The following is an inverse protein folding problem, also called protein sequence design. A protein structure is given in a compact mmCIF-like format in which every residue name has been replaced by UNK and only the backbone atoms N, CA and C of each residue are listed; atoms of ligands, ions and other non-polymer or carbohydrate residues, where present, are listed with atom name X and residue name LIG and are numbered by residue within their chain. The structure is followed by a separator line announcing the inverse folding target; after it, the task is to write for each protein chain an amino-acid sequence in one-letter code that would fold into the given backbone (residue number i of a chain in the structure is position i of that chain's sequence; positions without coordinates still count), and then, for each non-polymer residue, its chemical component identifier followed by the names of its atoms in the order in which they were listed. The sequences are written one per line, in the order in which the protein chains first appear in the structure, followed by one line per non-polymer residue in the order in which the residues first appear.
data_IF_846500963955
#
_entry.id   IF_846500963955
#
_cell.length_a   1.000
_cell.length_b   1.000
_cell.length_c   1.000
_cell.angle_alpha   90.00
_cell.angle_beta   90.00
_cell.angle_gamma   90.00
#
_symmetry.space_group_name_H-M   'P 1'
#
loop_
_entity.id
_entity.type
_entity.pdbx_description
1 polymer ?
#
# COMPACT_ATOMS: atom_id res chain seq x y z
N UNK A 1 -1.15 4.25 -10.78
CA UNK A 1 -0.95 3.32 -11.33
C UNK A 1 0.19 2.49 -10.67
N UNK A 2 0.91 3.11 -9.87
CA UNK A 2 2.50 2.72 -9.31
C UNK A 2 1.63 2.58 -7.99
N UNK A 3 0.82 3.05 -7.08
CA UNK A 3 0.14 2.22 -5.50
C UNK A 3 0.12 0.33 -5.66
N UNK A 4 -0.62 0.42 -6.45
CA UNK A 4 -0.66 -0.78 -6.75
C UNK A 4 0.40 -2.03 -6.93
N UNK A 5 1.13 -1.22 -7.75
CA UNK A 5 2.26 -2.07 -8.18
C UNK A 5 3.39 -2.56 -6.70
N UNK A 6 3.20 -1.26 -6.05
CA UNK A 6 4.10 -1.42 -4.34
C UNK A 6 3.65 -2.27 -3.57
N UNK A 7 2.25 -2.46 -3.62
CA UNK A 7 1.24 -3.19 -2.80
C UNK A 7 1.98 -4.56 -3.04
N UNK A 8 1.49 -4.75 -4.70
CA UNK A 8 1.66 -6.09 -5.22
C UNK A 8 3.24 -6.68 -4.88
N UNK A 9 4.31 -5.70 -4.95
CA UNK A 9 5.98 -5.99 -4.64
C UNK A 9 5.69 -6.36 -3.75
N UNK A 10 5.19 -5.82 -2.37
CA UNK A 10 5.57 -6.29 -1.06
C UNK A 10 4.85 -7.52 -0.81
N UNK A 11 3.51 -7.91 -1.14
CA UNK A 11 2.49 -9.01 -0.87
C UNK A 11 3.84 -10.36 -1.50
N UNK A 12 4.17 -10.24 -3.10
CA UNK A 12 5.13 -11.00 -3.87
C UNK A 12 6.05 -11.18 -2.96
N UNK A 13 6.55 -10.24 -2.46
CA UNK A 13 8.00 -10.46 -1.78
C UNK A 13 8.08 -11.19 -0.31
N UNK A 14 6.99 -10.83 0.66
CA UNK A 14 6.61 -11.43 1.81
C UNK A 14 6.39 -12.96 1.33
N UNK A 15 5.17 -13.27 0.39
CA UNK A 15 5.03 -14.57 0.28
C UNK A 15 5.87 -15.37 -0.70
N UNK A 16 7.45 -14.58 -1.16
CA UNK A 16 8.49 -15.68 -1.94
C UNK A 16 9.10 -15.64 -0.42
N UNK A 17 9.60 -15.02 0.41
CA UNK A 17 10.16 -15.09 1.64
C UNK A 17 9.52 -15.92 2.81
N UNK A 18 8.14 -16.20 3.18
CA UNK A 18 7.61 -17.13 3.82
C UNK A 18 7.75 -18.79 2.66
N UNK A 19 7.90 -18.98 1.23
CA UNK A 19 8.14 -19.79 0.47
C UNK A 19 9.17 -20.46 0.96
N UNK A 20 10.92 -19.94 0.31
CA UNK A 20 11.90 -19.94 0.71
C UNK A 20 12.49 -20.60 2.34
N UNK A 21 11.27 -20.10 3.59
CA UNK A 21 11.52 -20.41 4.51
C UNK A 21 10.87 -21.68 4.98
N UNK A 22 9.78 -22.23 4.20
CA UNK A 22 8.91 -23.59 4.51
C UNK A 22 9.70 -24.33 3.84
N UNK A 23 10.77 -23.85 2.95
CA UNK A 23 10.85 -25.00 1.90
C UNK A 23 12.50 -26.05 2.67
N UNK A 24 12.96 -25.11 3.53
CA UNK A 24 14.08 -24.75 4.25
C UNK A 24 13.67 -26.28 5.15
N UNK A 25 12.68 -25.85 6.14
CA UNK A 25 12.15 -26.57 7.22
C UNK A 25 11.71 -28.10 6.84
N UNK A 26 10.69 -27.65 5.38
CA UNK A 26 10.45 -29.68 4.73
C UNK A 26 11.78 -30.16 4.31
N UNK A 27 12.60 -29.74 4.10
CA UNK A 27 13.92 -30.33 3.70
C UNK A 27 14.66 -31.10 5.60
N UNK A 28 14.48 -30.13 6.36
CA UNK A 28 14.67 -30.26 7.59
C UNK A 28 13.96 -31.91 8.05
N UNK A 29 12.74 -31.53 7.81
CA UNK A 29 12.17 -32.55 8.61
C UNK A 29 11.84 -33.63 7.33
N UNK A 30 12.33 -33.30 6.61
CA UNK A 30 11.76 -34.87 4.80
C UNK A 30 13.35 -36.21 5.64
N UNK A 31 14.31 -35.11 6.06
CA UNK A 31 15.46 -36.18 6.51
C UNK A 31 15.25 -36.85 7.92
N UNK A 32 13.64 -37.30 8.26
CA UNK A 32 13.31 -37.81 9.25
C UNK A 32 12.82 -39.61 9.07
N UNK A 33 13.15 -40.46 9.27
CA UNK A 33 13.12 -41.55 9.42
C UNK A 33 12.41 -41.99 10.29
N UNK A 34 10.96 -42.15 10.90
CA UNK A 34 10.25 -42.05 11.78
C UNK A 34 10.02 -43.60 12.18
N UNK A 35 10.98 -44.61 11.63
CA UNK A 35 11.09 -46.28 12.04
C UNK A 35 12.09 -46.38 12.84
N UNK A 36 13.23 -45.53 12.45
CA UNK A 36 14.96 -45.70 13.67
C UNK A 36 15.17 -44.57 14.16
N UNK A 37 14.39 -43.99 14.63
CA UNK A 37 15.25 -42.32 15.85
C UNK A 37 15.57 -43.22 16.66
N UNK A 38 17.10 -43.10 16.75
CA UNK A 38 18.09 -43.65 17.94
C UNK A 38 17.97 -41.91 18.51
N UNK A 39 17.95 -41.77 20.08
CA UNK A 39 17.53 -40.46 20.47
C UNK A 39 18.76 -39.18 20.16
N UNK A 40 20.11 -40.36 19.50
CA UNK A 40 21.63 -39.08 19.63
C UNK A 40 20.67 -38.15 18.30
N UNK A 41 19.79 -38.78 16.97
CA UNK A 41 19.87 -38.52 15.49
C UNK A 41 18.24 -36.97 15.83
N UNK A 42 17.72 -37.68 16.82
CA UNK A 42 16.61 -36.27 17.77
C UNK A 42 17.45 -35.06 18.12
N UNK A 43 18.55 -35.52 19.36
CA UNK A 43 19.03 -34.36 19.37
C UNK A 43 19.95 -33.45 18.52
N UNK A 44 20.61 -33.98 17.18
CA UNK A 44 20.98 -33.56 16.13
C UNK A 44 20.04 -32.72 15.61
N UNK A 45 18.61 -33.52 15.04
CA UNK A 45 17.73 -32.60 14.61
C UNK A 45 17.31 -31.75 15.24
N UNK A 46 17.00 -31.80 16.80
CA UNK A 46 16.37 -30.76 17.34
C UNK A 46 17.24 -29.66 17.27
N UNK A 47 19.01 -29.75 17.46
CA UNK A 47 20.17 -28.73 17.17
C UNK A 47 19.96 -28.36 15.80
N UNK A 48 19.80 -28.98 14.72
CA UNK A 48 19.88 -28.24 13.27
C UNK A 48 18.51 -27.25 13.23
N UNK A 49 17.38 -27.81 13.68
CA UNK A 49 16.10 -26.68 13.37
C UNK A 49 16.05 -25.56 14.51
N UNK A 50 16.63 -25.58 15.72
CA UNK A 50 16.55 -24.37 16.45
C UNK A 50 17.76 -23.44 15.95
N UNK A 51 18.80 -23.88 15.21
CA UNK A 51 20.14 -23.23 14.45
C UNK A 51 19.32 -22.64 13.03
N UNK A 52 18.31 -23.53 12.40
CA UNK A 52 17.87 -22.61 11.24
C UNK A 52 16.70 -21.89 11.60
N UNK A 53 15.84 -22.03 12.69
CA UNK A 53 14.95 -21.38 13.31
C UNK A 53 15.48 -19.64 13.91
N UNK A 54 16.66 -19.99 14.73
CA UNK A 54 17.27 -19.23 14.90
C UNK A 54 17.95 -17.83 13.87
N UNK A 55 18.31 -18.75 12.39
CA UNK A 55 18.79 -17.87 11.57
C UNK A 55 17.48 -17.31 10.63
N UNK A 56 16.66 -18.00 10.51
CA UNK A 56 15.05 -17.44 9.83
C UNK A 56 14.63 -16.20 10.80
N UNK A 57 14.71 -16.68 12.27
CA UNK A 57 14.15 -15.18 13.19
C UNK A 57 14.84 -13.78 12.87
N UNK A 58 15.84 -14.34 12.52
CA UNK A 58 17.04 -13.01 12.40
C UNK A 58 17.04 -12.40 11.08
N UNK A 59 16.86 -13.23 10.26
CA UNK A 59 16.24 -12.87 8.33
C UNK A 59 15.11 -11.61 9.13
N UNK A 60 13.93 -12.64 9.70
CA UNK A 60 12.17 -12.22 9.62
C UNK A 60 12.73 -10.91 10.37
N UNK A 61 13.38 -10.39 11.21
CA UNK A 61 13.95 -8.91 12.07
C UNK A 61 13.93 -8.23 10.82
N UNK A 62 15.15 -8.29 10.51
CA UNK A 62 15.79 -7.18 9.38
C UNK A 62 15.05 -7.09 8.44
N UNK A 63 14.27 -7.85 7.46
CA UNK A 63 13.05 -7.61 7.07
C UNK A 63 12.11 -6.85 7.38
N UNK A 64 11.38 -7.66 8.20
CA UNK A 64 10.47 -5.97 9.42
C UNK A 64 11.19 -4.88 9.59
N UNK A 65 11.95 -4.82 9.71
CA UNK A 65 12.89 -2.92 9.93
C UNK A 65 12.57 -2.40 8.78
N UNK A 66 13.34 -2.91 7.56
CA UNK A 66 13.36 -2.43 6.08
C UNK A 66 12.03 -2.26 5.86
N UNK A 67 11.55 -3.14 6.15
CA UNK A 67 9.29 -2.80 5.60
C UNK A 67 8.81 -1.96 6.67
N UNK A 68 9.09 -1.71 7.67
CA UNK A 68 8.64 -0.38 8.57
C UNK A 68 8.62 0.78 7.93
N UNK A 69 10.20 1.00 7.22
CA UNK A 69 10.78 1.97 7.20
C UNK A 69 10.13 2.67 5.63
N UNK A 70 10.00 1.30 4.92
CA UNK A 70 9.21 1.49 3.87
C UNK A 70 8.26 2.57 4.00
N UNK A 71 7.34 1.43 5.23
CA UNK A 71 5.87 1.77 5.31
C UNK A 71 5.53 3.00 5.71
N UNK A 72 6.74 3.51 6.51
CA UNK A 72 6.13 4.83 7.47
C UNK A 72 6.51 6.07 5.85
N UNK A 73 7.76 5.79 5.19
CA UNK A 73 8.06 6.72 4.15
C UNK A 73 6.74 6.85 3.08
N UNK A 74 6.02 5.71 2.61
CA UNK A 74 5.18 5.26 2.00
C UNK A 74 4.02 6.14 2.67
N UNK A 75 3.62 5.83 3.70
CA UNK A 75 2.43 6.57 4.35
C UNK A 75 2.76 8.16 4.49
N UNK A 76 3.93 8.64 5.08
CA UNK A 76 4.26 10.03 4.33
C UNK A 76 3.52 10.42 3.20
N UNK A 77 4.16 9.99 2.07
CA UNK A 77 3.83 10.23 0.49
C UNK A 77 2.11 10.12 0.26
N UNK A 78 1.85 9.17 1.27
CA UNK A 78 0.37 9.05 0.58
C UNK A 78 -0.69 10.05 1.51
N UNK A 79 0.17 10.43 2.75
CA UNK A 79 -0.83 11.31 3.71
C UNK A 79 -0.29 13.02 2.78
N UNK A 80 0.81 13.02 1.97
CA UNK A 80 1.18 14.20 1.75
C UNK A 80 0.61 14.53 0.06
N UNK A 81 0.26 13.63 -0.90
CA UNK A 81 0.30 13.97 -1.68
C UNK A 81 -1.24 13.17 -2.39
N UNK A 82 -2.15 12.71 -1.45
CA UNK A 82 -3.12 11.67 -1.23
C UNK A 82 -4.29 12.65 -0.56
N UNK A 83 -3.81 12.51 0.42
CA UNK A 83 -5.00 12.80 1.75
C UNK A 83 -5.54 14.62 1.66
N UNK A 84 -3.93 15.02 1.72
CA UNK A 84 -3.82 16.82 1.96
C UNK A 84 -4.67 17.19 0.95
N UNK A 85 -4.41 17.22 -0.28
CA UNK A 85 -5.02 17.57 -1.46
C UNK A 85 -6.58 17.47 -1.53
N UNK A 86 -6.69 15.95 -1.19
CA UNK A 86 -8.08 15.55 -1.68
C UNK A 86 -8.99 16.40 -0.09
N UNK A 87 -8.52 16.33 0.93
CA UNK A 87 -8.99 17.20 2.28
C UNK A 87 -9.30 18.51 1.38
N UNK A 88 -8.23 19.41 0.67
CA UNK A 88 -8.83 20.79 0.34
C UNK A 88 -9.57 20.63 -0.83
N UNK A 89 -9.42 19.96 -1.70
CA UNK A 89 -10.86 19.64 -2.78
C UNK A 89 -12.21 19.44 -1.84
N UNK A 90 -12.64 18.37 -1.26
CA UNK A 90 -13.68 18.23 -0.67
C UNK A 90 -13.99 19.64 0.44
N UNK A 91 -13.21 20.67 0.80
CA UNK A 91 -13.15 21.91 1.33
C UNK A 91 -13.83 23.09 0.36
N UNK A 92 -13.15 23.13 -1.13
CA UNK A 92 -13.24 24.03 -1.68
C UNK A 92 -15.13 23.34 -2.43
N UNK A 93 -15.54 22.17 -2.55
CA UNK A 93 -16.70 21.99 -2.99
C UNK A 93 -17.41 22.51 -1.61
N UNK A 94 -16.77 21.78 -0.39
CA UNK A 94 -18.53 22.43 0.68
C UNK A 94 -18.83 23.96 0.79
N UNK A 95 -17.58 24.71 0.12
CA UNK A 95 -17.89 26.19 -0.06
C UNK A 95 -17.99 26.68 -1.19
N UNK A 96 -18.75 25.64 -2.02
CA UNK A 96 -19.77 25.85 -3.41
C UNK A 96 -18.27 26.65 -4.26
N UNK A 97 -16.93 26.79 -4.23
CA UNK A 97 -16.05 26.62 -5.37
C UNK A 97 -15.54 28.75 -4.44
N UNK A 98 -16.50 29.11 -4.13
CA UNK A 98 -15.59 30.74 -3.57
C UNK A 98 -14.49 30.90 -3.01
N UNK A 99 -13.99 29.13 -2.64
CA UNK A 99 -12.28 29.55 -2.39
C UNK A 99 -11.78 29.19 -3.37
N UNK A 100 -10.45 29.46 -3.53
CA UNK A 100 -9.37 29.47 -5.04
C UNK A 100 -8.45 27.71 -4.77
N UNK A 101 -8.90 27.67 -5.87
CA UNK A 101 -8.72 25.43 -6.45
C UNK A 101 -7.68 25.48 -5.94
N UNK A 102 -7.42 24.42 -4.86
CA UNK A 102 -5.98 24.05 -4.57
C UNK A 102 -5.13 23.84 -6.09
N UNK A 103 -3.68 24.33 -5.81
CA UNK A 103 -2.37 23.86 -6.95
C UNK A 103 -2.74 22.36 -6.12
N UNK A 104 -3.15 21.54 -7.54
CA UNK A 104 -2.40 19.98 -6.75
C UNK A 104 -1.06 19.65 -7.94
N UNK A 105 0.02 19.82 -7.75
CA UNK A 105 1.47 19.88 -8.13
C UNK A 105 1.51 18.37 -8.65
N UNK A 106 1.51 17.20 -8.00
CA UNK A 106 2.05 16.24 -8.04
C UNK A 106 1.18 14.78 -8.36
N UNK A 107 -0.18 14.63 -8.45
CA UNK A 107 -1.03 13.86 -8.64
C UNK A 107 -2.31 14.22 -9.81
N UNK A 108 -1.93 13.29 -10.95
CA UNK A 108 -2.36 13.88 -11.94
C UNK A 108 -4.21 13.31 -11.91
N UNK A 109 -4.16 12.52 -11.23
CA UNK A 109 -5.62 12.06 -11.28
C UNK A 109 -6.53 12.72 -10.39
N UNK A 110 -5.70 13.51 -9.25
CA UNK A 110 -6.59 14.47 -8.08
C UNK A 110 -6.12 15.84 -9.00
N UNK A 111 -5.48 16.22 -9.87
CA UNK A 111 -5.70 17.27 -10.72
C UNK A 111 -6.45 17.17 -11.75
N UNK A 112 -7.43 16.21 -12.52
CA UNK A 112 -8.54 15.84 -13.15
C UNK A 112 -9.71 15.98 -12.21
N UNK A 113 -9.50 15.47 -11.24
CA UNK A 113 -10.50 15.46 -10.40
C UNK A 113 -11.24 17.08 -9.88
N UNK A 114 -9.58 17.36 -9.17
CA UNK A 114 -10.14 19.20 -9.18
C UNK A 114 -10.63 20.09 -10.14
N UNK A 115 -10.27 19.67 -11.58
CA UNK A 115 -11.15 20.29 -12.72
C UNK A 115 -12.36 20.44 -12.79
N UNK A 116 -12.60 18.97 -12.92
CA UNK A 116 -14.09 18.42 -13.09
C UNK A 116 -14.93 18.68 -12.44
N UNK A 117 -14.50 19.31 -10.81
CA UNK A 117 -15.29 19.61 -9.91
C UNK A 117 -15.38 21.13 -10.18
N UNK A 118 -14.50 21.70 -10.35
CA UNK A 118 -14.64 23.40 -11.22
C UNK A 118 -15.37 23.42 -11.95
N UNK A 119 -15.27 22.83 -13.11
CA UNK A 119 -16.05 23.05 -14.32
C UNK A 119 -18.16 22.59 -13.87
N UNK A 120 -18.23 21.90 -12.78
CA UNK A 120 -19.35 21.23 -12.43
C UNK A 120 -20.25 22.61 -11.26
N UNK A 121 -18.85 23.27 -10.30
CA UNK A 121 -19.50 24.30 -10.34
C UNK A 121 -19.49 25.72 -10.43
N UNK A 122 -19.19 26.06 -11.46
CA UNK A 122 -19.57 27.29 -12.59
C UNK A 122 -20.43 26.89 -13.20
N UNK A 123 -20.88 25.38 -13.70
CA UNK A 123 -22.00 25.06 -14.22
C UNK A 123 -23.30 25.18 -13.01
N UNK A 124 -23.02 25.39 -11.90
CA UNK A 124 -24.24 25.36 -11.46
C UNK A 124 -23.98 26.61 -10.59
N UNK A 125 -23.12 27.45 -10.51
CA UNK A 125 -23.50 28.91 -10.36
C UNK A 125 -23.60 29.89 -11.94
N UNK A 126 -23.42 29.08 -12.83
CA UNK A 126 -24.39 30.30 -14.09
C UNK A 126 -26.36 30.06 -13.64
N UNK A 127 -26.69 30.99 -14.05
CA UNK A 127 -27.96 31.59 -13.96
C UNK A 127 -28.32 30.85 -15.00
N UNK A 128 -29.91 30.23 -15.06
CA UNK A 128 -30.82 29.37 -16.31
C UNK A 128 -30.37 30.50 -17.28
N UNK A 129 -30.79 29.74 -18.59
CA UNK A 129 -30.36 29.95 -19.61
C UNK A 129 -31.75 30.99 -19.81
N UNK A 130 -31.59 32.61 -19.92
CA UNK A 130 -32.98 33.40 -20.20
C UNK A 130 -33.30 32.53 -21.13
N UNK A 131 -34.58 32.08 -20.77
CA UNK A 131 -36.05 31.93 -21.40
C UNK A 131 -36.05 33.25 -22.68
N UNK A 132 -35.55 32.83 -24.38
CA UNK A 132 -35.85 33.87 -25.31
C UNK A 132 -37.33 34.44 -25.20
N UNK A 133 -37.47 35.55 -24.22
CA UNK A 133 -38.82 36.64 -24.75
C UNK A 133 -39.21 35.95 -25.97
N UNK A 134 -39.90 35.21 -26.24
CA UNK A 134 -40.37 35.21 -27.86
C UNK A 134 -41.24 36.33 -28.04
N UNK A 135 -40.62 38.04 -28.25
CA UNK A 135 -41.52 38.63 -28.69
C UNK A 135 -41.96 38.65 -29.55
N UNK A 136 -43.18 38.53 -29.88
CA UNK A 136 -44.03 38.26 -31.07
C UNK A 136 -45.11 39.51 -30.68
#
# INVERSE_FOLDING_TARGET
MTGYIVVISCLGYAAFFLYVQLGQIERIVGTMDTQTLAPDQMELLKSRVIRSAGQLKNEMIGMAIVGSLVSIIGGFYTVSMIIRPLKKLVRFAEEKGTTELPEIKSNTEIKQLATAITQLTESLNQPPPAEKELSS
#
